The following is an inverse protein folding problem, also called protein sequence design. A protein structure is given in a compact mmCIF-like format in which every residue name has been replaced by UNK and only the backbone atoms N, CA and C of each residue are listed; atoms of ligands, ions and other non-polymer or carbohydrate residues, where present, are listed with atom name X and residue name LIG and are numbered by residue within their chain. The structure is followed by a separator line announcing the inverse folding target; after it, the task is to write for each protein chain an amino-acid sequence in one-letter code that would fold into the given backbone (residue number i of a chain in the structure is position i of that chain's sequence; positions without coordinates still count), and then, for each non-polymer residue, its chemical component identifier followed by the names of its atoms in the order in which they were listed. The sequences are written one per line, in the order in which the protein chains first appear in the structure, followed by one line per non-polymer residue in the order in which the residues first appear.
data_IF_734630245508
#
_entry.id   IF_734630245508
#
_cell.length_a   1.000
_cell.length_b   1.000
_cell.length_c   1.000
_cell.angle_alpha   90.00
_cell.angle_beta   90.00
_cell.angle_gamma   90.00
#
_symmetry.space_group_name_H-M   'P 1'
#
loop_
_entity.id
_entity.type
_entity.pdbx_description
1 polymer ?
#
# COMPACT_ATOMS: atom_id res chain seq x y z
N UNK A 1 13.75 -8.15 3.18
CA UNK A 1 12.52 -8.03 2.92
C UNK A 1 12.18 -7.12 4.41
N UNK A 2 12.48 -5.77 4.38
CA UNK A 2 12.00 -4.89 5.47
C UNK A 2 10.69 -3.88 5.32
N UNK A 3 9.82 -4.30 6.16
CA UNK A 3 8.43 -3.54 5.94
C UNK A 3 8.41 -2.23 7.26
N UNK A 4 8.88 -0.96 6.41
CA UNK A 4 8.71 0.41 7.27
C UNK A 4 7.69 1.33 7.03
N UNK A 5 7.18 1.56 8.18
CA UNK A 5 5.72 2.52 8.02
C UNK A 5 6.52 3.97 8.39
N UNK A 6 6.25 4.44 7.02
CA UNK A 6 7.38 5.64 7.53
C UNK A 6 6.15 6.94 8.12
N UNK A 7 4.86 7.03 7.40
CA UNK A 7 3.94 7.86 8.12
C UNK A 7 2.45 7.78 8.57
N UNK A 8 1.80 8.56 9.06
CA UNK A 8 0.52 8.20 9.94
C UNK A 8 -0.48 7.45 8.75
N UNK A 9 -1.43 6.62 9.27
CA UNK A 9 -2.40 6.54 9.01
C UNK A 9 -3.92 7.08 8.30
N UNK A 10 -4.70 7.78 8.23
CA UNK A 10 -5.46 8.81 8.18
C UNK A 10 -6.83 8.20 7.94
N UNK A 11 -7.83 8.03 9.52
CA UNK A 11 -8.96 7.41 9.15
C UNK A 11 -9.98 8.11 8.33
N UNK A 12 -10.01 8.62 7.42
CA UNK A 12 -11.49 9.55 7.16
C UNK A 12 -12.62 8.73 5.99
N UNK A 13 -11.77 7.51 6.02
CA UNK A 13 -13.15 6.40 5.13
C UNK A 13 -12.96 5.32 6.12
N UNK A 14 -14.11 4.49 6.65
CA UNK A 14 -14.18 2.96 7.19
C UNK A 14 -13.36 2.24 6.84
N UNK A 15 -13.33 1.91 5.42
CA UNK A 15 -12.39 0.88 4.69
C UNK A 15 -11.11 1.11 4.99
N UNK A 16 -10.67 2.02 5.50
CA UNK A 16 -8.97 2.28 5.28
C UNK A 16 -8.58 1.14 6.29
N UNK A 17 -8.81 1.22 7.75
CA UNK A 17 -8.68 0.48 8.25
C UNK A 17 -7.82 -1.19 8.06
N UNK A 18 -8.81 -1.76 7.26
CA UNK A 18 -9.70 -3.13 6.70
C UNK A 18 -8.66 -3.35 5.22
N UNK A 19 -8.64 -2.39 4.71
CA UNK A 19 -7.39 -2.46 3.48
C UNK A 19 -6.39 -2.18 3.95
N UNK A 20 -5.50 -1.38 4.86
CA UNK A 20 -4.36 -1.38 4.99
C UNK A 20 -4.47 -2.94 6.10
N UNK A 21 -5.23 -3.28 6.73
CA UNK A 21 -4.41 -4.55 7.47
C UNK A 21 -4.28 -5.71 6.61
N UNK A 22 -5.16 -5.68 5.64
CA UNK A 22 -4.87 -6.83 4.29
C UNK A 22 -3.65 -6.42 4.17
N UNK A 23 -3.23 -5.39 3.05
CA UNK A 23 -1.91 -4.82 2.61
C UNK A 23 -0.99 -5.36 3.74
N UNK A 24 -0.96 -4.70 4.85
CA UNK A 24 0.84 -5.26 5.85
C UNK A 24 0.02 -7.16 6.05
N UNK A 25 -0.75 -7.64 6.36
CA UNK A 25 -0.88 -9.32 5.94
C UNK A 25 -0.49 -9.55 4.93
N UNK A 26 -0.90 -9.18 3.62
CA UNK A 26 -0.15 -9.49 2.31
C UNK A 26 1.23 -9.42 2.12
N UNK A 27 1.48 -8.12 2.36
CA UNK A 27 3.44 -7.97 2.56
C UNK A 27 4.11 -9.20 3.64
N UNK A 28 3.46 -8.94 4.96
CA UNK A 28 4.11 -9.86 6.26
C UNK A 28 4.14 -11.53 5.88
N UNK A 29 3.54 -11.61 4.78
CA UNK A 29 3.37 -13.36 4.60
C UNK A 29 4.15 -13.30 3.36
N UNK A 30 4.80 -12.60 2.11
CA UNK A 30 5.68 -12.69 1.26
C UNK A 30 6.83 -13.05 1.95
N UNK A 31 7.95 -13.95 1.16
CA UNK A 31 9.07 -13.89 1.39
C UNK A 31 9.73 -13.95 0.08
N UNK A 32 9.74 -13.48 -1.00
CA UNK A 32 10.61 -12.97 -1.93
C UNK A 32 9.80 -11.73 -2.66
N UNK A 33 10.27 -10.92 -3.41
CA UNK A 33 10.20 -9.98 -4.36
C UNK A 33 9.19 -10.41 -5.63
N UNK A 34 9.38 -11.33 -5.56
CA UNK A 34 8.51 -12.35 -7.08
C UNK A 34 6.86 -12.21 -5.97
N UNK A 35 6.80 -12.57 -5.04
CA UNK A 35 5.47 -12.76 -4.31
C UNK A 35 4.87 -11.63 -3.98
N UNK A 36 5.58 -10.34 -3.43
CA UNK A 36 5.00 -8.87 -3.37
C UNK A 36 4.58 -8.34 -4.53
N UNK A 37 5.54 -8.53 -5.74
CA UNK A 37 4.73 -7.95 -6.63
C UNK A 37 3.27 -8.89 -7.50
N UNK A 38 2.76 -10.03 -7.44
CA UNK A 38 1.99 -10.67 -7.36
C UNK A 38 1.20 -10.45 -6.90
N UNK A 39 1.76 -10.68 -5.22
CA UNK A 39 0.39 -10.40 -3.95
C UNK A 39 -0.24 -8.80 -4.11
N UNK A 40 0.49 -8.18 -4.27
CA UNK A 40 -0.13 -6.30 -4.91
C UNK A 40 -0.61 -6.55 -5.79
N UNK A 41 -0.58 -7.31 -7.03
CA UNK A 41 -1.07 -7.53 -8.02
C UNK A 41 -2.90 -7.53 -7.83
N UNK A 42 -2.41 -8.77 -7.25
CA UNK A 42 -3.93 -8.91 -6.46
C UNK A 42 -4.46 -8.61 -5.46
N UNK A 43 -3.93 -7.99 -4.71
CA UNK A 43 -4.70 -6.92 -3.64
C UNK A 43 -5.11 -5.76 -4.31
N UNK A 44 -4.67 -4.85 -5.35
CA UNK A 44 -4.91 -3.82 -6.51
C UNK A 44 -5.97 -3.96 -6.86
N UNK A 45 -6.72 -5.27 -7.44
CA UNK A 45 -8.21 -5.69 -7.80
C UNK A 45 -8.85 -5.35 -6.65
N UNK A 46 -8.73 -4.97 -5.27
CA UNK A 46 -9.69 -4.87 -4.73
C UNK A 46 -10.34 -2.95 -4.71
N UNK A 47 -11.37 -2.57 -5.73
CA UNK A 47 -11.85 -1.16 -5.83
C UNK A 47 -11.35 -0.69 -4.54
N UNK A 48 -11.47 -1.04 -3.64
CA UNK A 48 -11.11 -0.12 -2.50
C UNK A 48 -10.04 0.57 -2.09
N UNK A 49 -8.71 -0.37 -2.50
CA UNK A 49 -7.61 -0.56 -2.66
C UNK A 49 -6.76 1.11 -3.54
N UNK A 50 -7.24 0.64 -5.08
CA UNK A 50 -7.19 1.72 -5.60
C UNK A 50 -7.62 3.08 -5.42
N UNK A 51 -8.80 3.05 -4.39
CA UNK A 51 -9.26 4.46 -4.09
C UNK A 51 -8.83 4.86 -2.73
N UNK A 52 -7.99 4.38 -2.28
CA UNK A 52 -7.31 4.90 -0.75
C UNK A 52 -6.21 4.86 -0.86
N UNK A 53 -5.59 3.94 -2.06
CA UNK A 53 -3.98 3.86 -1.79
C UNK A 53 -3.26 3.76 -3.17
N UNK A 54 -2.05 4.07 -3.39
CA UNK A 54 -1.31 4.73 -4.65
C UNK A 54 -0.16 3.44 -3.87
N UNK A 55 0.38 2.74 -5.32
CA UNK A 55 1.71 1.77 -5.25
C UNK A 55 1.92 1.92 -6.18
N UNK A 56 3.53 1.84 -6.22
CA UNK A 56 4.59 1.29 -6.65
C UNK A 56 5.40 0.67 -7.01
N UNK A 57 6.70 0.09 -7.87
CA UNK A 57 7.95 -0.68 -7.79
C UNK A 57 9.19 0.56 -8.11
N UNK A 58 10.15 0.62 -7.32
CA UNK A 58 11.79 0.99 -8.08
C UNK A 58 12.42 -0.20 -7.79
N UNK A 59 13.59 -0.15 -8.62
CA UNK A 59 14.55 -1.38 -8.67
C UNK A 59 14.43 -2.25 -8.01
N UNK A 60 14.49 -1.94 -6.81
CA UNK A 60 14.50 -2.86 -5.12
C UNK A 60 13.54 -2.26 -3.86
N UNK A 61 12.61 -2.10 -4.39
CA UNK A 61 11.92 -1.62 -3.26
C UNK A 61 10.06 -1.36 -3.93
N UNK A 62 9.08 -1.60 -3.26
CA UNK A 62 7.41 -0.98 -3.04
C UNK A 62 7.24 0.06 -2.69
N UNK A 63 6.68 0.91 -2.99
CA UNK A 63 6.18 2.12 -2.05
C UNK A 63 4.82 2.35 -1.98
N UNK A 64 3.98 2.76 -1.09
CA UNK A 64 2.78 2.66 -1.14
C UNK A 64 2.37 4.29 -0.35
N UNK A 65 1.09 4.96 -0.48
CA UNK A 65 0.68 6.27 -0.47
C UNK A 65 -0.46 6.29 0.11
N UNK A 66 -1.11 6.90 0.98
CA UNK A 66 -2.43 7.03 0.93
C UNK A 66 -2.92 8.39 -0.59
N UNK A 67 -4.44 8.20 -0.73
CA UNK A 67 -5.07 9.08 -2.17
C UNK A 67 -5.89 10.17 -0.85
N UNK A 68 -6.21 11.52 -1.34
CA UNK A 68 -6.55 11.91 -0.94
C UNK A 68 -8.63 11.32 -1.23
N UNK A 69 -9.28 11.24 0.01
CA UNK A 69 -10.40 10.90 -0.45
C UNK A 69 -11.50 11.83 -0.81
N UNK A 70 -11.27 13.44 -0.97
CA UNK A 70 -12.01 14.26 -1.42
C UNK A 70 -11.14 14.44 -2.95
N UNK A 71 -10.32 13.94 -3.50
CA UNK A 71 -9.78 13.21 -4.99
C UNK A 71 -8.51 12.58 -5.07
N UNK A 72 -9.73 11.36 -5.20
CA UNK A 72 -9.08 9.98 -5.59
C UNK A 72 -7.90 9.87 -6.07
N UNK A 73 -7.69 10.70 -7.39
CA UNK A 73 -6.74 11.11 -8.50
C UNK A 73 -5.81 11.45 -7.86
N UNK A 74 -5.68 12.02 -6.54
CA UNK A 74 -4.27 12.92 -6.07
C UNK A 74 -3.87 11.76 -4.48
N UNK A 75 -2.67 11.82 -5.06
CA UNK A 75 -1.82 10.81 -4.22
C UNK A 75 -1.08 11.74 -3.30
N UNK A 76 -1.17 11.44 -2.06
CA UNK A 76 -0.48 12.54 -0.81
C UNK A 76 0.88 12.20 -0.89
N UNK A 77 1.57 13.79 -0.72
CA UNK A 77 3.11 13.75 -0.97
C UNK A 77 3.72 12.82 -0.19
N UNK A 78 3.76 12.17 1.36
CA UNK A 78 4.36 11.78 2.03
C UNK A 78 3.96 10.04 1.48
N UNK A 79 4.91 9.34 1.50
CA UNK A 79 4.55 7.63 1.73
C UNK A 79 4.38 7.34 2.93
N UNK A 80 3.70 6.33 3.33
CA UNK A 80 2.64 5.77 4.01
C UNK A 80 3.68 4.69 4.26
N UNK A 81 4.20 3.70 3.01
CA UNK A 81 5.37 3.15 3.89
C UNK A 81 6.30 2.32 2.67
N UNK A 82 7.05 1.83 3.10
CA UNK A 82 8.23 1.26 1.40
C UNK A 82 8.16 -0.15 2.17
N UNK A 83 9.00 -1.46 1.18
CA UNK A 83 9.44 -2.78 1.58
C UNK A 83 10.50 -2.83 0.93
N UNK A 84 11.72 -2.50 1.41
CA UNK A 84 13.06 -2.91 0.82
C UNK A 84 13.22 -4.36 0.75
N UNK A 85 13.05 -4.55 -0.89
CA UNK A 85 13.94 -6.27 -1.06
C UNK A 85 15.22 -6.62 -1.50
#
# INVERSE_FOLDING_TARGET
MEIKIENILILWDEKVTDIFVSLINTLSLSFSETEIRNSMAKLSENENFGRLFAYGFGAHHLWVAQRMITDPEKVMENRLLIVEF
#
